data_IF_802344055059
#
_entry.id   IF_802344055059
#
_cell.length_a   1.000
_cell.length_b   1.000
_cell.length_c   1.000
_cell.angle_alpha   90.00
_cell.angle_beta   90.00
_cell.angle_gamma   90.00
#
_symmetry.space_group_name_H-M   'P 1'
#
loop_
_entity.id
_entity.type
_entity.pdbx_description
1 polymer ?
#
# COMPACT_ATOMS: atom_id res chain seq x y z
N UNK A 1 -12.93 -6.26 -14.59
CA UNK A 1 -12.15 -6.22 -13.94
C UNK A 1 -11.10 -6.51 -14.79
N UNK A 2 -10.51 -7.97 -14.82
CA UNK A 2 -9.48 -8.66 -15.28
C UNK A 2 -9.56 -8.55 -16.95
N UNK A 3 -10.85 -8.38 -17.58
CA UNK A 3 -10.99 -8.06 -19.22
C UNK A 3 -10.85 -7.07 -19.17
N UNK A 4 -11.13 -5.92 -18.46
CA UNK A 4 -11.28 -4.54 -18.84
C UNK A 4 -9.57 -3.74 -19.17
N UNK A 5 -8.70 -4.67 -18.15
CA UNK A 5 -7.34 -4.37 -17.49
C UNK A 5 -6.32 -5.78 -18.41
N UNK A 6 -6.77 -6.74 -18.98
CA UNK A 6 -5.92 -7.63 -19.55
C UNK A 6 -5.25 -8.33 -18.58
N UNK A 7 -6.03 -8.54 -17.35
CA UNK A 7 -5.23 -9.04 -16.53
C UNK A 7 -6.16 -10.42 -15.97
N UNK A 8 -5.33 -11.57 -15.17
CA UNK A 8 -5.69 -12.90 -14.74
C UNK A 8 -5.75 -12.80 -13.21
N UNK A 9 -6.22 -11.67 -12.61
CA UNK A 9 -5.99 -11.65 -10.90
C UNK A 9 -7.04 -13.11 -10.65
N UNK A 10 -6.41 -13.60 -9.49
CA UNK A 10 -7.43 -14.72 -8.86
C UNK A 10 -8.55 -13.85 -7.95
N UNK A 11 -9.18 -14.59 -7.25
CA UNK A 11 -10.01 -14.02 -6.21
C UNK A 11 -9.10 -14.86 -4.75
N UNK A 12 -9.23 -13.39 -4.23
CA UNK A 12 -9.08 -13.57 -2.85
C UNK A 12 -9.64 -14.51 -2.10
N UNK A 13 -9.16 -15.80 -0.99
CA UNK A 13 -10.22 -16.44 -0.19
C UNK A 13 -11.47 -15.69 0.69
N UNK A 14 -12.45 -16.04 0.85
CA UNK A 14 -13.43 -15.19 0.80
C UNK A 14 -13.52 -15.46 2.72
N UNK A 15 -13.04 -16.89 3.08
CA UNK A 15 -13.11 -16.86 4.18
C UNK A 15 -11.78 -15.75 5.13
N UNK A 16 -10.47 -15.25 4.04
CA UNK A 16 -10.06 -14.53 5.35
C UNK A 16 -10.21 -12.73 4.96
N UNK A 17 -11.48 -12.76 4.60
CA UNK A 17 -11.81 -11.47 4.28
C UNK A 17 -12.94 -11.18 5.24
N UNK A 18 -13.00 -10.20 6.11
CA UNK A 18 -14.00 -9.97 7.44
C UNK A 18 -14.57 -8.68 7.36
N UNK A 19 -15.62 -8.30 7.44
CA UNK A 19 -16.25 -6.87 7.53
C UNK A 19 -16.47 -6.76 9.28
N UNK A 20 -16.57 -5.16 9.90
CA UNK A 20 -16.52 -4.83 10.79
C UNK A 20 -18.63 -4.92 10.82
N UNK A 21 -19.57 -4.98 11.81
CA UNK A 21 -20.64 -5.00 11.66
C UNK A 21 -21.46 -5.39 10.60
N UNK A 22 -20.82 -6.82 10.37
CA UNK A 22 -21.46 -8.00 9.23
C UNK A 22 -21.23 -7.10 7.83
N UNK A 23 -20.79 -6.02 7.99
CA UNK A 23 -20.64 -5.64 6.70
C UNK A 23 -22.02 -4.31 6.16
N UNK A 24 -22.44 -3.86 7.46
CA UNK A 24 -23.64 -2.80 7.37
C UNK A 24 -22.61 -1.54 7.69
N UNK A 25 -22.78 -0.60 6.69
CA UNK A 25 -22.47 0.63 6.65
C UNK A 25 -23.66 1.52 6.68
N UNK A 26 -23.66 2.34 8.34
CA UNK A 26 -24.24 3.03 8.91
C UNK A 26 -24.39 4.72 8.76
N UNK A 27 -24.83 5.23 7.14
CA UNK A 27 -24.42 6.62 7.36
C UNK A 27 -25.63 7.72 8.18
N UNK A 28 -25.12 8.13 9.58
CA UNK A 28 -25.85 8.93 10.38
C UNK A 28 -26.51 10.04 9.72
N UNK A 29 -27.50 10.78 10.47
CA UNK A 29 -28.24 11.67 9.53
C UNK A 29 -27.25 13.27 10.25
N UNK A 30 -27.30 14.18 9.24
CA UNK A 30 -26.50 15.08 8.88
C UNK A 30 -24.69 14.52 9.41
N UNK A 31 -24.07 13.50 8.69
CA UNK A 31 -23.09 13.34 8.22
C UNK A 31 -22.98 13.04 6.85
N UNK A 32 -21.95 13.02 6.35
CA UNK A 32 -21.34 13.51 4.69
C UNK A 32 -20.76 11.53 4.43
N UNK A 33 -20.43 10.96 5.09
CA UNK A 33 -19.76 9.85 5.30
C UNK A 33 -20.01 8.47 6.46
N UNK A 34 -19.64 7.51 6.18
CA UNK A 34 -19.42 6.42 7.22
C UNK A 34 -18.65 5.63 6.81
N UNK A 35 -17.69 4.71 7.82
CA UNK A 35 -16.35 3.80 7.64
C UNK A 35 -17.03 2.40 8.07
N UNK A 36 -16.84 1.58 7.41
CA UNK A 36 -16.74 -0.04 7.70
C UNK A 36 -15.45 -0.49 7.39
N UNK A 37 -14.96 -1.15 8.82
CA UNK A 37 -13.42 -1.72 8.56
C UNK A 37 -14.03 -2.89 7.86
N UNK A 38 -12.83 -3.44 6.86
CA UNK A 38 -12.37 -4.79 6.58
C UNK A 38 -11.52 -5.04 6.82
N UNK A 39 -11.06 -5.94 7.63
CA UNK A 39 -9.87 -6.85 7.53
C UNK A 39 -9.53 -8.17 6.36
N UNK A 40 -8.51 -7.94 6.01
CA UNK A 40 -7.84 -8.90 5.35
C UNK A 40 -6.61 -9.73 5.98
N UNK A 41 -6.97 -10.75 6.14
CA UNK A 41 -6.18 -11.52 6.98
C UNK A 41 -5.34 -12.85 5.42
N UNK A 42 -4.19 -12.74 6.26
CA UNK A 42 -3.20 -13.86 5.61
C UNK A 42 -3.77 -15.30 5.96
N UNK A 43 -3.45 -16.41 5.40
CA UNK A 43 -3.61 -17.76 5.07
C UNK A 43 -2.96 -18.69 3.89
N UNK A 44 -3.13 -19.52 4.41
CA UNK A 44 -2.56 -20.80 3.96
C UNK A 44 -2.53 -20.95 2.50
N UNK A 45 -2.12 -21.22 1.10
CA UNK A 45 -2.27 -21.72 -0.16
C UNK A 45 -2.35 -19.95 -0.72
N UNK A 46 -1.79 -19.35 -0.33
CA UNK A 46 -2.00 -17.80 -1.14
C UNK A 46 -0.39 -17.87 -1.46
N UNK A 47 -0.64 -17.56 -2.66
CA UNK A 47 0.65 -18.04 -3.81
C UNK A 47 1.33 -16.46 -3.83
N UNK A 48 3.01 -16.28 -3.84
CA UNK A 48 3.59 -15.32 -3.81
C UNK A 48 4.03 -14.59 -5.02
N UNK A 49 3.73 -15.02 -6.03
CA UNK A 49 3.49 -14.65 -7.31
C UNK A 49 2.48 -14.16 -7.68
N UNK A 50 1.91 -14.45 -7.29
CA UNK A 50 0.36 -14.12 -7.71
C UNK A 50 -0.66 -12.90 -7.20
N UNK A 51 -1.37 -12.41 -7.74
CA UNK A 51 -2.23 -10.69 -7.42
C UNK A 51 -3.93 -11.36 -7.50
N UNK A 52 -4.17 -11.06 -6.48
CA UNK A 52 -5.58 -11.78 -5.86
C UNK A 52 -6.11 -10.33 -6.00
N UNK A 53 -7.52 -10.25 -6.43
CA UNK A 53 -8.32 -9.07 -5.90
C UNK A 53 -9.71 -9.60 -4.99
N UNK A 54 -10.07 -8.93 -4.43
CA UNK A 54 -11.23 -8.60 -3.15
C UNK A 54 -12.31 -7.62 -4.07
N UNK A 55 -13.09 -8.15 -4.77
CA UNK A 55 -14.26 -7.47 -5.25
C UNK A 55 -15.11 -6.93 -4.38
N UNK A 56 -15.38 -5.72 -3.58
CA UNK A 56 -16.46 -4.98 -2.93
C UNK A 56 -17.43 -4.57 -3.52
N UNK A 57 -18.55 -4.71 -2.95
CA UNK A 57 -19.65 -3.94 -3.80
C UNK A 57 -20.73 -3.21 -2.42
N UNK A 58 -21.56 -2.28 -2.38
CA UNK A 58 -22.14 -1.71 -1.44
C UNK A 58 -23.31 -2.38 -2.21
N UNK A 59 -24.28 -3.46 -1.51
CA UNK A 59 -25.65 -3.99 -1.62
C UNK A 59 -26.66 -2.54 -1.18
N UNK A 60 -27.42 -2.14 -2.14
CA UNK A 60 -28.91 -1.12 -1.77
C UNK A 60 -29.82 -1.83 -1.37
N UNK A 61 -30.13 -1.76 -0.13
CA UNK A 61 -30.97 -2.35 0.91
C UNK A 61 -32.14 -1.56 1.67
N UNK A 62 -31.71 -0.26 1.47
CA UNK A 62 -32.41 0.45 2.44
C UNK A 62 -33.59 1.30 1.21
N UNK A 63 -34.82 1.22 1.55
CA UNK A 63 -35.82 1.36 0.30
C UNK A 63 -35.47 3.56 0.30
N UNK A 64 -34.95 3.97 1.41
CA UNK A 64 -34.59 5.54 0.95
C UNK A 64 -33.66 6.48 0.34
N UNK A 65 -32.92 5.10 0.12
CA UNK A 65 -31.64 5.63 -0.81
C UNK A 65 -31.31 4.97 -1.69
N UNK A 66 -30.99 5.55 -3.21
CA UNK A 66 -30.67 4.62 -4.01
C UNK A 66 -29.21 5.59 -4.55
N UNK A 67 -28.99 4.65 -5.14
CA UNK A 67 -26.90 5.01 -5.37
C UNK A 67 -27.25 4.57 -6.91
N UNK A 68 -27.23 6.16 -7.91
CA UNK A 68 -27.23 6.91 -8.90
C UNK A 68 -26.30 6.01 -9.64
N UNK A 69 -25.52 6.33 -9.41
CA UNK A 69 -23.88 5.78 -10.60
C UNK A 69 -23.20 4.08 -9.78
N UNK A 70 -23.44 3.35 -10.67
CA UNK A 70 -23.16 1.91 -10.36
C UNK A 70 -21.96 1.68 -10.62
N UNK A 71 -21.17 2.18 -10.54
CA UNK A 71 -19.69 2.46 -10.34
C UNK A 71 -19.21 2.57 -9.49
N UNK A 72 -20.00 3.48 -8.90
CA UNK A 72 -19.12 3.96 -7.66
C UNK A 72 -19.83 3.01 -6.53
N UNK A 73 -20.67 2.03 -6.37
CA UNK A 73 -21.08 0.86 -5.57
C UNK A 73 -19.94 -0.21 -5.92
N UNK A 74 -18.81 -0.25 -6.60
CA UNK A 74 -18.11 -1.13 -6.67
C UNK A 74 -16.77 -0.69 -6.26
N UNK A 75 -15.57 -1.22 -5.28
CA UNK A 75 -14.29 -1.32 -5.07
C UNK A 75 -13.27 -2.58 -5.29
N UNK A 76 -12.72 -2.41 -6.12
CA UNK A 76 -12.01 -3.70 -6.54
C UNK A 76 -10.24 -3.25 -5.54
N UNK A 77 -10.56 -4.16 -4.46
CA UNK A 77 -8.67 -3.96 -3.51
C UNK A 77 -8.12 -5.28 -4.56
N UNK A 78 -6.48 -4.85 -4.90
CA UNK A 78 -5.45 -5.77 -5.18
C UNK A 78 -4.70 -6.30 -4.13
N UNK A 79 -4.29 -7.77 -3.76
CA UNK A 79 -3.66 -7.91 -2.84
C UNK A 79 -2.53 -8.91 -3.52
N UNK A 80 -1.48 -8.67 -2.63
CA UNK A 80 -0.50 -9.78 -2.83
C UNK A 80 0.08 -10.07 -1.48
N UNK A 81 0.62 -11.79 -0.99
CA UNK A 81 0.98 -12.12 -0.03
C UNK A 81 2.49 -11.53 -0.30
N UNK A 82 3.20 -10.79 0.44
CA UNK A 82 4.76 -10.70 0.68
C UNK A 82 5.50 -11.14 2.14
N UNK A 83 4.63 -11.89 2.69
CA UNK A 83 5.10 -12.53 3.96
C UNK A 83 6.28 -13.10 3.76
N UNK A 84 6.91 -14.12 2.70
CA UNK A 84 8.26 -14.47 2.40
C UNK A 84 8.67 -13.87 0.90
N UNK A 85 8.13 -12.69 0.66
CA UNK A 85 8.87 -11.93 -0.22
C UNK A 85 10.53 -11.95 0.24
N UNK A 86 11.52 -12.27 -1.21
CA UNK A 86 12.82 -12.17 -0.61
C UNK A 86 13.24 -10.96 -0.24
N UNK A 87 14.88 -10.55 0.43
CA UNK A 87 15.40 -9.53 0.83
C UNK A 87 16.33 -9.18 -0.24
N UNK A 88 16.74 -7.68 -0.16
CA UNK A 88 17.69 -7.03 -1.20
C UNK A 88 19.08 -7.58 -1.27
N UNK A 89 19.23 -8.62 -0.23
CA UNK A 89 20.91 -8.82 -0.34
C UNK A 89 21.30 -9.90 -1.84
N UNK A 90 22.28 -9.56 -2.76
CA UNK A 90 22.66 -10.08 -4.01
C UNK A 90 23.98 -10.46 -3.89
N UNK A 91 24.51 -10.43 -2.81
CA UNK A 91 25.96 -10.43 -2.48
C UNK A 91 26.90 -9.79 -2.92
N UNK A 92 28.09 -10.00 -2.74
CA UNK A 92 29.68 -8.98 -2.78
C UNK A 92 29.68 -8.63 -4.06
N UNK A 93 29.56 -7.50 -4.65
CA UNK A 93 30.00 -6.92 -6.00
C UNK A 93 29.41 -7.13 -6.82
N UNK A 94 27.93 -7.24 -6.50
CA UNK A 94 26.79 -7.05 -7.52
C UNK A 94 26.03 -5.57 -7.49
N UNK A 95 25.93 -5.62 -8.71
CA UNK A 95 25.22 -4.07 -8.90
C UNK A 95 24.16 -3.90 -8.00
N UNK A 96 24.27 -2.66 -7.39
CA UNK A 96 22.68 -2.24 -6.84
C UNK A 96 21.87 -1.21 -7.34
N UNK A 97 20.57 -1.75 -7.36
CA UNK A 97 19.41 -0.80 -7.79
C UNK A 97 18.76 -0.09 -6.41
N UNK A 98 18.78 1.52 -7.11
CA UNK A 98 18.30 2.09 -6.74
C UNK A 98 17.66 3.25 -7.32
N UNK A 99 16.23 3.32 -6.53
CA UNK A 99 15.10 3.86 -6.63
C UNK A 99 14.60 5.17 -6.46
N UNK A 100 14.70 6.07 -7.17
CA UNK A 100 14.21 7.19 -6.64
C UNK A 100 12.98 7.35 -6.58
N UNK A 101 11.90 7.42 -4.90
CA UNK A 101 10.77 7.37 -4.61
C UNK A 101 10.19 8.55 -4.80
N UNK A 102 9.16 8.87 -5.58
CA UNK A 102 8.49 10.10 -5.38
C UNK A 102 7.17 9.81 -4.78
N UNK A 103 7.16 10.50 -3.41
CA UNK A 103 6.12 10.09 -2.50
C UNK A 103 5.26 11.25 -2.96
N UNK A 104 4.11 10.65 -3.58
CA UNK A 104 2.64 11.14 -3.59
C UNK A 104 2.08 10.16 -2.79
N UNK A 105 1.02 9.89 -3.40
CA UNK A 105 -0.14 9.19 -2.67
C UNK A 105 0.36 7.43 -2.84
N UNK A 106 1.74 7.01 -3.21
CA UNK A 106 1.75 6.22 -3.47
C UNK A 106 2.37 5.17 -2.28
N UNK A 107 1.81 3.49 -1.71
CA UNK A 107 2.44 3.27 -1.07
C UNK A 107 3.97 2.50 -1.30
N UNK A 108 4.93 3.07 -0.18
CA UNK A 108 6.64 2.12 -0.41
C UNK A 108 6.15 1.04 -0.51
N UNK A 109 5.40 0.55 0.34
CA UNK A 109 5.84 -1.33 -0.11
C UNK A 109 5.50 -1.93 -0.82
N UNK A 110 5.08 -1.12 -2.29
CA UNK A 110 5.20 -1.39 -3.22
C UNK A 110 6.28 -1.77 -4.33
N UNK A 111 7.36 -1.19 -3.50
CA UNK A 111 8.67 -1.85 -3.94
C UNK A 111 8.98 -2.94 -3.61
N UNK A 112 8.55 -4.05 -2.86
CA UNK A 112 8.87 -5.26 -2.58
C UNK A 112 8.28 -5.99 -3.68
N UNK A 113 7.35 -5.69 -4.65
CA UNK A 113 6.89 -6.29 -5.61
C UNK A 113 7.34 -6.61 -6.55
N UNK A 114 8.60 -5.76 -6.46
CA UNK A 114 9.38 -6.04 -7.69
C UNK A 114 10.70 -7.16 -7.20
N UNK A 115 10.77 -8.08 -8.04
CA UNK A 115 11.44 -9.36 -7.90
C UNK A 115 12.09 -9.52 -8.62
N UNK A 116 13.53 -10.01 -8.77
CA UNK A 116 14.45 -10.57 -9.58
C UNK A 116 13.98 -12.35 -9.70
N UNK A 117 13.89 -12.95 -10.92
CA UNK A 117 13.71 -14.55 -11.15
C UNK A 117 14.35 -15.21 -10.35
N UNK A 118 15.78 -15.02 -9.36
CA UNK A 118 16.47 -15.46 -7.88
C UNK A 118 15.59 -14.90 -6.85
N UNK A 119 14.16 -14.68 -6.51
CA UNK A 119 13.13 -14.17 -5.73
C UNK A 119 13.99 -12.95 -5.06
N UNK A 120 15.40 -12.29 -5.12
CA UNK A 120 15.33 -11.00 -4.41
C UNK A 120 15.09 -10.00 -5.40
N UNK A 121 14.81 -9.22 -4.43
CA UNK A 121 14.46 -7.95 -4.65
C UNK A 121 15.13 -6.90 -5.44
N UNK A 122 14.53 -6.39 -6.55
CA UNK A 122 15.36 -5.05 -7.43
C UNK A 122 15.84 -4.20 -7.03
N UNK A 123 15.00 -3.48 -5.94
CA UNK A 123 15.39 -2.67 -5.02
C UNK A 123 16.63 -2.66 -3.78
N UNK A 124 18.08 -2.38 -4.11
CA UNK A 124 18.60 -2.28 -2.50
C UNK A 124 18.19 -0.90 -1.66
N UNK A 125 17.91 -0.09 -2.61
CA UNK A 125 18.04 1.22 -1.94
C UNK A 125 17.04 2.15 -2.17
N UNK A 126 15.91 2.73 -1.35
CA UNK A 126 14.93 3.62 -1.83
C UNK A 126 14.92 4.68 -1.33
N UNK A 127 15.44 5.68 -1.64
CA UNK A 127 15.27 7.23 -1.82
C UNK A 127 14.14 8.24 -1.88
N UNK A 128 13.65 8.60 -0.93
CA UNK A 128 12.48 8.74 -0.47
C UNK A 128 12.27 10.79 -0.97
N UNK A 129 12.02 10.58 -1.72
CA UNK A 129 11.90 12.40 -2.81
C UNK A 129 10.64 13.06 -2.49
N UNK A 130 10.88 14.37 -1.54
CA UNK A 130 12.13 14.80 -1.18
C UNK A 130 11.84 15.48 0.34
N UNK A 131 12.96 15.59 0.89
CA UNK A 131 13.00 17.22 1.63
C UNK A 131 14.07 17.90 1.10
N UNK A 132 13.86 19.22 1.81
CA UNK A 132 14.76 20.10 1.90
C UNK A 132 15.24 20.65 2.88
N UNK A 133 16.33 21.02 2.53
CA UNK A 133 17.15 21.80 4.20
C UNK A 133 17.08 23.37 3.70
N UNK A 134 16.09 23.84 4.67
CA UNK A 134 15.68 25.33 4.79
C UNK A 134 16.32 25.58 6.18
N UNK A 135 16.58 27.44 5.80
CA UNK A 135 17.19 28.04 6.96
C UNK A 135 16.11 28.38 8.31
N UNK A 136 15.93 27.93 9.25
CA UNK A 136 15.34 28.49 10.41
C UNK A 136 15.68 30.21 11.24
N UNK A 137 14.91 31.24 10.38
CA UNK A 137 15.28 32.42 11.42
C UNK A 137 15.40 32.04 12.91
N UNK A 138 14.44 31.85 13.39
CA UNK A 138 14.15 32.12 14.86
C UNK A 138 15.22 30.74 15.57
N UNK A 139 15.65 29.92 14.78
CA UNK A 139 16.27 28.82 15.77
C UNK A 139 18.00 29.26 14.90
N UNK A 140 18.04 30.10 14.17
CA UNK A 140 18.98 30.78 13.88
C UNK A 140 20.42 29.25 12.89
N UNK A 141 19.54 28.19 12.29
CA UNK A 141 20.11 27.41 11.69
C UNK A 141 19.46 26.47 10.77
N UNK A 142 20.12 26.34 9.59
CA UNK A 142 19.79 25.18 9.06
C UNK A 142 19.12 24.09 9.43
N UNK A 143 17.42 23.60 8.71
CA UNK A 143 16.54 21.80 9.19
C UNK A 143 16.47 21.42 8.26
N UNK A 144 15.83 20.00 8.32
CA UNK A 144 15.69 19.37 7.20
C UNK A 144 14.06 19.30 7.34
N UNK A 145 13.42 19.64 5.98
CA UNK A 145 12.12 20.29 6.12
C UNK A 145 11.49 19.15 5.19
N UNK A 146 10.68 18.30 5.71
CA UNK A 146 9.97 17.44 4.74
C UNK A 146 8.77 17.72 3.50
N UNK A 147 8.60 17.42 2.73
CA UNK A 147 7.05 17.65 2.36
C UNK A 147 6.43 16.69 2.98
N UNK A 148 4.83 16.79 3.11
CA UNK A 148 3.72 16.41 4.07
C UNK A 148 3.60 14.98 3.74
N UNK A 149 3.97 14.96 2.54
CA UNK A 149 3.89 12.72 2.10
C UNK A 149 5.00 12.69 2.87
N UNK A 150 6.19 12.78 2.77
CA UNK A 150 7.30 12.08 3.37
C UNK A 150 7.41 12.61 4.77
N UNK A 151 6.98 13.41 5.47
CA UNK A 151 6.56 13.61 6.98
C UNK A 151 5.40 12.22 7.27
N UNK A 152 4.41 12.15 6.71
CA UNK A 152 3.44 11.12 6.88
C UNK A 152 4.37 9.26 7.05
N UNK A 153 5.17 9.26 6.09
CA UNK A 153 5.65 8.64 5.56
C UNK A 153 6.45 7.98 6.94
N UNK A 154 7.60 9.20 7.83
CA UNK A 154 8.23 9.11 8.62
C UNK A 154 7.33 8.60 10.17
N UNK A 155 6.68 9.62 10.15
CA UNK A 155 5.48 9.75 11.41
C UNK A 155 4.76 7.97 11.32
N UNK A 156 4.59 7.29 10.39
CA UNK A 156 4.01 6.32 10.27
C UNK A 156 5.11 5.18 9.73
N UNK A 157 6.64 5.32 10.03
CA UNK A 157 7.92 4.04 9.92
C UNK A 157 7.28 2.83 9.96
N UNK A 158 6.73 2.58 11.25
CA UNK A 158 6.86 1.54 11.69
C UNK A 158 5.87 0.47 10.70
N UNK A 159 4.40 0.91 9.74
CA UNK A 159 4.22 -0.15 9.44
C UNK A 159 4.33 0.42 7.75
N UNK A 160 5.52 1.48 7.30
CA UNK A 160 5.40 1.91 5.94
C UNK A 160 6.52 1.63 5.79
N UNK A 161 7.71 1.34 6.17
CA UNK A 161 9.40 1.83 5.95
C UNK A 161 9.69 0.38 6.52
N UNK A 162 9.88 0.19 8.33
CA UNK A 162 10.35 -0.89 8.38
C UNK A 162 10.08 -1.87 7.99
N UNK A 163 8.99 -2.44 7.21
CA UNK A 163 9.07 -3.52 6.37
C UNK A 163 9.92 -3.67 5.19
N UNK A 164 10.34 -2.72 4.53
CA UNK A 164 11.33 -2.81 3.75
C UNK A 164 12.63 -2.75 4.14
N UNK A 165 13.28 -2.20 5.25
CA UNK A 165 14.43 -2.33 6.14
C UNK A 165 14.79 -3.78 6.58
N UNK A 166 13.59 -4.52 7.24
CA UNK A 166 13.53 -5.71 7.32
C UNK A 166 14.19 -6.87 6.74
N UNK A 167 13.91 -6.39 4.99
CA UNK A 167 14.02 -6.67 3.79
C UNK A 167 15.99 -6.76 3.57
N UNK A 168 16.10 -5.94 3.79
CA UNK A 168 17.48 -5.38 4.03
C UNK A 168 17.41 -3.93 2.68
N UNK A 169 16.13 -3.20 2.33
CA UNK A 169 16.39 -2.21 1.69
C UNK A 169 16.84 -1.41 2.73
N UNK A 170 17.23 -0.51 1.77
CA UNK A 170 18.10 0.83 2.59
C UNK A 170 17.21 2.10 2.44
N UNK A 171 16.74 2.62 3.45
CA UNK A 171 15.61 3.78 2.96
C UNK A 171 16.46 5.12 3.72
N UNK A 172 16.44 5.95 2.42
CA UNK A 172 17.11 7.18 2.49
C UNK A 172 16.22 8.37 2.34
N UNK A 173 16.70 9.65 2.87
CA UNK A 173 15.67 10.64 2.53
C UNK A 173 16.87 11.94 1.36
N UNK A 174 16.09 11.79 0.72
CA UNK A 174 16.44 12.53 -0.79
C UNK A 174 16.43 14.36 -0.34
#
# INVERSE_FOLDING_TARGET
>A
YNKAHNTDFALYPQDLVTFANEGILTVNANTKSAEVEMTIRAGEGLQEDKTYAIPVAISDQSSDITIKDEDAKHCIYLVKDMRNAGDAYKGEGVMQGYLFFEVNDVNPLNTLSFQLENGKLLWDVVVLFAANINYDAEAGRPRVQCNPNVQYLLDNNETLLQPLRRRGVKVLLG
#
